data_IF_660571943298
#
_entry.id   IF_660571943298
#
_cell.length_a   1.000
_cell.length_b   1.000
_cell.length_c   1.000
_cell.angle_alpha   90.00
_cell.angle_beta   90.00
_cell.angle_gamma   90.00
#
_symmetry.space_group_name_H-M   'P 1'
#
loop_
_entity.id
_entity.type
_entity.pdbx_description
1 polymer ?
#
# COMPACT_ATOMS: atom_id res chain seq x y z
N UNK A 1 3.91 -19.68 -13.23
CA UNK A 1 3.21 -19.49 -12.07
C UNK A 1 3.97 -17.21 -12.27
N UNK A 2 3.16 -16.79 -11.33
CA UNK A 2 3.07 -15.83 -11.65
C UNK A 2 3.25 -15.07 -10.08
N UNK A 3 4.65 -14.63 -9.71
CA UNK A 3 5.18 -14.41 -8.44
C UNK A 3 4.25 -12.94 -8.17
N UNK A 4 3.67 -12.61 -7.52
CA UNK A 4 3.31 -11.08 -7.23
C UNK A 4 3.66 -10.70 -5.67
N UNK A 5 3.55 -9.78 -5.60
CA UNK A 5 3.80 -9.13 -4.17
C UNK A 5 2.88 -8.14 -4.02
N UNK A 6 1.81 -7.95 -3.23
CA UNK A 6 1.15 -6.45 -2.70
C UNK A 6 1.61 -6.01 -1.71
N UNK A 7 1.75 -4.77 -1.85
CA UNK A 7 1.70 -3.81 -0.22
C UNK A 7 -0.02 -3.24 -0.17
N UNK A 8 -0.24 -3.22 1.39
CA UNK A 8 -1.31 -2.43 1.11
C UNK A 8 -0.63 -0.88 1.93
N UNK A 9 -1.15 0.51 1.72
CA UNK A 9 -0.07 1.47 2.04
C UNK A 9 -0.35 2.00 3.10
N UNK A 10 -1.65 2.64 3.85
CA UNK A 10 -1.66 3.24 5.32
C UNK A 10 -1.37 2.17 6.03
N UNK A 11 -0.25 2.68 7.09
CA UNK A 11 0.03 1.73 8.39
C UNK A 11 0.74 0.86 7.64
N UNK A 12 0.96 0.66 6.33
CA UNK A 12 2.06 -0.08 5.98
C UNK A 12 3.40 0.28 5.43
N UNK A 13 3.25 0.77 4.49
CA UNK A 13 4.15 1.63 3.85
C UNK A 13 4.56 3.33 3.98
N UNK A 14 2.55 4.08 4.25
CA UNK A 14 2.75 5.47 4.70
C UNK A 14 2.36 5.45 5.90
N UNK A 15 3.14 6.35 6.64
CA UNK A 15 2.40 6.67 7.89
C UNK A 15 1.12 7.68 8.00
N UNK A 16 -0.09 7.75 7.47
CA UNK A 16 -1.06 8.04 7.81
C UNK A 16 -1.56 8.57 9.00
N UNK A 17 -1.35 7.62 10.08
CA UNK A 17 -1.98 7.20 11.10
C UNK A 17 -1.03 8.28 11.92
N UNK A 18 0.50 8.55 11.68
CA UNK A 18 1.03 9.53 12.02
C UNK A 18 1.42 10.83 11.62
N UNK A 19 0.55 10.91 11.17
CA UNK A 19 -0.28 12.53 10.19
C UNK A 19 -1.42 13.90 11.84
N UNK A 20 -0.46 14.40 12.49
CA UNK A 20 -1.64 15.04 13.36
C UNK A 20 -3.00 15.72 12.52
N UNK A 21 -3.75 15.29 13.07
CA UNK A 21 -4.79 15.92 12.60
C UNK A 21 -5.51 14.71 11.84
N UNK A 22 -5.22 13.61 11.10
CA UNK A 22 -5.31 12.80 10.42
C UNK A 22 -6.99 12.59 10.23
N UNK A 23 -7.18 12.27 10.96
CA UNK A 23 -8.78 11.86 11.76
C UNK A 23 -9.52 12.70 11.09
N UNK A 24 -9.39 14.01 11.80
CA UNK A 24 -10.37 15.62 11.89
C UNK A 24 -10.19 15.80 10.21
N UNK A 25 -8.65 15.75 9.67
CA UNK A 25 -8.94 16.30 8.02
C UNK A 25 -9.67 14.74 7.25
N UNK A 26 -9.75 13.81 7.50
CA UNK A 26 -10.68 12.93 6.41
C UNK A 26 -12.02 12.83 6.83
N UNK A 27 -12.30 13.30 8.39
CA UNK A 27 -13.72 13.90 8.11
C UNK A 27 -14.29 14.90 7.62
N UNK A 28 -13.02 15.83 7.09
CA UNK A 28 -13.65 17.18 6.92
C UNK A 28 -13.34 17.06 5.29
N UNK A 29 -12.83 16.12 4.35
CA UNK A 29 -13.05 15.52 3.51
C UNK A 29 -11.64 16.03 2.30
N UNK A 30 -10.88 16.27 3.38
CA UNK A 30 -8.94 16.67 3.28
C UNK A 30 -8.30 15.67 2.50
N UNK A 31 -7.68 15.36 1.40
CA UNK A 31 -6.76 14.77 0.82
C UNK A 31 -5.40 14.68 1.39
N UNK A 32 -5.12 15.88 2.68
CA UNK A 32 -3.77 16.46 2.45
C UNK A 32 -3.00 15.17 3.59
N UNK A 33 -3.47 14.09 4.78
CA UNK A 33 -2.80 13.47 5.41
C UNK A 33 -2.07 12.16 4.51
N UNK A 34 -2.76 12.03 3.09
CA UNK A 34 -2.26 11.35 2.19
C UNK A 34 -0.98 11.63 1.74
N UNK A 35 -1.17 12.75 1.30
CA UNK A 35 -0.49 13.42 0.44
C UNK A 35 1.14 13.74 1.29
N UNK A 36 0.81 14.23 2.74
CA UNK A 36 2.40 14.49 3.89
C UNK A 36 2.60 13.16 4.52
N UNK A 37 2.03 12.22 4.59
CA UNK A 37 2.48 10.84 5.22
C UNK A 37 4.50 10.46 4.91
N UNK A 38 4.53 10.51 6.31
CA UNK A 38 5.61 9.74 5.57
C UNK A 38 6.20 8.14 5.86
N UNK A 39 7.14 8.14 4.84
CA UNK A 39 7.96 6.75 4.71
C UNK A 39 7.93 5.83 6.35
N UNK A 40 7.03 4.76 6.37
CA UNK A 40 7.42 3.93 7.69
C UNK A 40 8.60 3.48 7.62
N UNK A 41 9.34 2.83 6.69
CA UNK A 41 10.41 2.06 6.65
C UNK A 41 11.17 3.13 5.56
N UNK A 42 12.49 2.22 5.35
CA UNK A 42 13.34 2.94 4.10
C UNK A 42 13.20 2.78 3.45
N UNK A 43 12.64 3.65 2.03
CA UNK A 43 12.39 3.31 0.72
C UNK A 43 13.35 3.31 -0.33
N UNK A 44 14.12 3.68 0.14
CA UNK A 44 15.39 3.28 -0.60
C UNK A 44 16.05 2.20 -0.75
N UNK A 45 16.03 1.45 0.50
CA UNK A 45 16.39 0.53 0.60
C UNK A 45 15.30 -0.89 0.15
N UNK A 46 14.15 -0.36 0.66
CA UNK A 46 12.95 -1.42 0.00
C UNK A 46 12.89 -1.47 -2.03
N UNK A 47 13.15 0.40 -2.20
CA UNK A 47 13.39 0.14 -3.89
C UNK A 47 14.55 -0.73 -4.97
N UNK A 48 15.69 -0.88 -3.60
CA UNK A 48 16.25 -1.47 -4.17
C UNK A 48 15.99 -3.19 -4.42
N UNK A 49 15.71 -3.36 -3.45
CA UNK A 49 15.13 -5.35 -3.18
C UNK A 49 13.88 -5.16 -4.37
N UNK A 50 13.01 -4.33 -4.33
CA UNK A 50 11.96 -4.55 -4.98
C UNK A 50 12.16 -4.05 -6.74
N UNK A 51 13.43 -3.15 -7.28
CA UNK A 51 13.64 -3.95 -8.25
C UNK A 51 14.25 -4.75 -8.69
N UNK A 52 15.08 -5.22 -7.81
CA UNK A 52 15.84 -6.81 -8.14
C UNK A 52 14.66 -7.95 -8.17
N UNK A 53 13.77 -7.99 -7.56
CA UNK A 53 12.78 -8.88 -7.82
C UNK A 53 12.05 -9.17 -8.56
N UNK A 54 11.82 -7.13 -9.14
CA UNK A 54 11.04 -7.39 -10.73
C UNK A 54 12.29 -8.27 -11.84
N UNK A 55 13.08 -8.16 -11.40
CA UNK A 55 14.22 -8.48 -12.53
C UNK A 55 14.35 -9.96 -12.48
N UNK A 56 14.25 -10.47 -11.55
CA UNK A 56 13.58 -12.09 -11.27
C UNK A 56 12.39 -12.37 -11.36
N UNK A 57 11.23 -11.78 -12.11
CA UNK A 57 10.07 -12.00 -12.60
C UNK A 57 9.51 -11.76 -11.61
N UNK A 58 9.05 -11.36 -10.36
CA UNK A 58 8.03 -11.01 -9.40
C UNK A 58 7.23 -9.64 -10.22
N UNK A 59 6.13 -9.44 -9.83
CA UNK A 59 5.28 -7.77 -10.31
C UNK A 59 4.85 -7.76 -8.65
N UNK A 60 5.41 -6.21 -8.81
CA UNK A 60 4.81 -5.35 -7.40
C UNK A 60 3.55 -4.79 -8.05
N UNK A 61 2.74 -4.63 -6.64
CA UNK A 61 1.39 -4.22 -6.33
C UNK A 61 1.24 -3.80 -5.28
N UNK A 62 0.17 -2.48 -5.70
CA UNK A 62 -0.41 -1.56 -4.74
C UNK A 62 -1.91 -2.16 -4.00
N UNK A 63 -2.28 -2.54 -3.25
CA UNK A 63 -3.67 -2.76 -3.09
C UNK A 63 -3.89 -2.11 -1.57
N UNK A 64 -4.95 -1.35 -1.63
CA UNK A 64 -4.98 -0.23 -0.66
C UNK A 64 -6.81 0.47 -0.58
N UNK A 65 -6.93 0.77 0.37
CA UNK A 65 -8.58 1.30 0.54
C UNK A 65 -8.75 2.65 0.40
N UNK A 66 -9.86 2.92 0.06
CA UNK A 66 -10.08 4.59 0.63
C UNK A 66 -11.04 4.91 1.57
N UNK A 67 -11.20 5.82 2.00
CA UNK A 67 -11.49 6.38 3.40
C UNK A 67 -13.01 5.95 3.64
N UNK A 68 -13.24 5.27 4.85
CA UNK A 68 -14.47 5.14 5.54
C UNK A 68 -15.48 6.36 5.02
N UNK A 69 -16.38 6.03 4.23
CA UNK A 69 -17.85 6.96 4.82
C UNK A 69 -17.03 7.97 3.85
N UNK A 70 -16.68 8.15 2.26
CA UNK A 70 -16.02 9.02 1.90
C UNK A 70 -17.23 9.38 0.65
N UNK A 71 -17.37 10.37 0.03
CA UNK A 71 -18.01 10.34 -1.11
C UNK A 71 -17.21 10.42 -2.32
N UNK A 72 -17.55 10.14 -3.90
CA UNK A 72 -16.95 9.87 -4.78
C UNK A 72 -16.08 11.31 -5.23
N UNK A 73 -15.86 11.98 -5.01
CA UNK A 73 -15.21 13.47 -5.19
C UNK A 73 -13.96 13.43 -4.45
N UNK A 74 -14.63 12.80 -3.04
CA UNK A 74 -13.10 12.58 -2.20
C UNK A 74 -11.86 11.58 -2.68
N UNK A 75 -13.30 10.31 -2.95
CA UNK A 75 -12.10 9.56 -3.85
C UNK A 75 -11.25 9.44 -4.39
N UNK A 76 -11.85 9.85 -5.46
CA UNK A 76 -10.94 10.94 -6.58
C UNK A 76 -9.66 11.38 -5.70
N UNK A 77 -9.94 12.42 -5.53
CA UNK A 77 -8.83 13.66 -4.59
C UNK A 77 -7.54 12.18 -3.49
N UNK A 78 -8.44 11.50 -3.19
CA UNK A 78 -7.78 10.56 -2.05
C UNK A 78 -7.33 9.66 -3.48
N UNK A 79 -7.68 8.96 -4.66
CA UNK A 79 -6.76 8.27 -5.10
C UNK A 79 -5.47 8.82 -5.97
N UNK A 80 -5.94 9.97 -6.22
CA UNK A 80 -4.51 11.04 -6.99
C UNK A 80 -3.63 11.01 -5.86
N UNK A 81 -3.64 11.40 -5.01
CA UNK A 81 -2.95 11.83 -3.57
C UNK A 81 -1.76 10.68 -3.39
N UNK A 82 -2.38 8.99 -3.13
CA UNK A 82 -1.71 8.11 -3.15
C UNK A 82 -0.67 7.61 -4.37
N UNK A 83 -1.47 7.81 -5.44
CA UNK A 83 -0.75 7.78 -7.20
C UNK A 83 0.91 8.51 -7.09
N UNK A 84 0.18 9.68 -6.42
CA UNK A 84 1.04 10.84 -6.53
C UNK A 84 2.33 10.09 -5.13
N UNK A 85 1.80 10.08 -4.03
CA UNK A 85 3.13 9.50 -2.98
C UNK A 85 3.60 8.41 -3.47
N UNK A 86 3.39 7.19 -4.01
CA UNK A 86 4.21 6.40 -4.93
C UNK A 86 4.77 7.16 -5.68
N UNK A 87 4.89 7.60 -6.94
CA UNK A 87 5.47 8.40 -7.67
C UNK A 87 6.87 8.75 -6.77
N UNK A 88 6.85 9.89 -5.69
CA UNK A 88 7.45 10.79 -5.57
C UNK A 88 8.40 9.91 -4.50
N UNK A 89 7.72 8.84 -3.35
CA UNK A 89 8.54 8.21 -2.61
C UNK A 89 9.18 6.81 -3.03
N UNK A 90 8.37 6.03 -4.69
CA UNK A 90 9.35 4.98 -4.87
C UNK A 90 9.38 4.87 -6.53
N UNK A 91 9.73 6.19 -6.85
CA UNK A 91 9.36 6.71 -8.52
C UNK A 91 10.42 5.75 -9.17
N UNK A 92 11.63 4.61 -8.70
CA UNK A 92 12.33 3.57 -9.71
C UNK A 92 11.43 2.42 -9.46
N UNK A 93 10.51 2.53 -8.74
CA UNK A 93 10.00 1.10 -8.81
C UNK A 93 8.72 0.60 -9.69
N UNK A 94 8.61 -0.20 -10.87
CA UNK A 94 7.41 -0.27 -11.54
C UNK A 94 6.50 -1.05 -11.10
N UNK A 95 5.37 -0.40 -10.62
CA UNK A 95 4.07 -1.04 -10.48
C UNK A 95 3.80 -1.69 -11.35
N UNK A 96 3.22 -3.04 -11.10
CA UNK A 96 2.07 -3.89 -11.97
C UNK A 96 0.98 -3.22 -12.17
N UNK A 97 0.24 -3.01 -10.94
CA UNK A 97 -1.10 -2.40 -10.84
C UNK A 97 -1.10 -2.14 -9.20
N UNK A 98 -1.95 -1.12 -9.57
CA UNK A 98 -2.40 0.25 -8.31
C UNK A 98 -3.73 -0.39 -7.76
N UNK A 99 -4.27 -0.90 -7.46
CA UNK A 99 -5.64 -1.27 -6.67
C UNK A 99 -6.14 -0.68 -6.11
N UNK A 100 -7.26 0.41 -6.06
CA UNK A 100 -7.33 1.26 -5.00
C UNK A 100 -8.70 0.92 -4.78
N UNK A 101 -9.00 0.71 -3.68
CA UNK A 101 -10.65 0.18 -3.67
C UNK A 101 -11.41 0.89 -2.73
N UNK A 102 -13.09 0.71 -2.77
CA UNK A 102 -13.50 1.37 -1.38
C UNK A 102 -13.50 0.59 0.17
N UNK A 103 -13.31 1.24 0.95
CA UNK A 103 -13.63 0.33 1.81
C UNK A 103 -14.23 -0.94 2.24
N UNK A 104 -13.42 -1.45 2.44
CA UNK A 104 -13.84 -2.80 2.63
C UNK A 104 -14.21 -4.06 2.03
N UNK A 105 -13.71 -3.42 0.38
CA UNK A 105 -13.83 -4.31 -0.72
C UNK A 105 -12.91 -5.54 -0.08
N UNK A 106 -13.05 -6.52 -0.84
CA UNK A 106 -12.03 -8.08 0.26
C UNK A 106 -10.84 -7.56 -0.74
N UNK A 107 -9.58 -7.69 -0.02
CA UNK A 107 -8.66 -7.60 -1.30
C UNK A 107 -8.47 -8.99 -1.79
N UNK A 108 -8.51 -9.66 -1.32
CA UNK A 108 -8.13 -11.17 -1.52
C UNK A 108 -8.77 -11.43 -2.62
N UNK A 109 -9.69 -11.15 -3.44
CA UNK A 109 -10.45 -11.04 -4.59
C UNK A 109 -9.83 -10.72 -6.26
N UNK A 110 -9.46 -11.70 -6.70
CA UNK A 110 -8.46 -11.40 -8.04
C UNK A 110 -7.20 -10.84 -7.59
N UNK A 111 -6.35 -11.58 -6.75
CA UNK A 111 -5.19 -10.82 -6.10
C UNK A 111 -4.69 -12.39 -5.37
N UNK A 112 -3.30 -12.32 -5.66
CA UNK A 112 -2.66 -13.63 -4.89
C UNK A 112 -0.98 -13.20 -4.39
N UNK A 113 -0.49 -14.15 -3.81
CA UNK A 113 1.23 -13.96 -4.18
C UNK A 113 1.45 -14.08 -2.25
N UNK A 114 2.15 -12.62 -2.21
CA UNK A 114 2.07 -12.17 -1.09
C UNK A 114 2.03 -10.90 -0.63
N UNK A 115 1.41 -10.50 0.50
CA UNK A 115 0.63 -9.82 0.97
C UNK A 115 1.04 -9.18 2.12
N UNK A 116 1.43 -7.93 2.16
CA UNK A 116 1.57 -6.81 3.95
C UNK A 116 0.96 -5.91 3.96
N UNK A 117 0.60 -6.39 5.25
CA UNK A 117 -0.86 -5.52 5.55
C UNK A 117 -0.77 -5.24 6.91
N UNK A 118 -0.89 -4.29 7.47
CA UNK A 118 -0.67 -4.42 8.92
C UNK A 118 -2.39 -4.08 9.89
N UNK A 119 -2.96 -5.02 9.38
CA UNK A 119 -4.59 -5.19 9.95
C UNK A 119 -4.79 -6.67 9.42
N UNK A 120 -4.81 -7.48 10.67
CA UNK A 120 -4.82 -8.90 10.84
C UNK A 120 -6.35 -9.48 10.33
N UNK A 121 -7.55 -8.69 10.37
CA UNK A 121 -8.51 -9.52 9.25
C UNK A 121 -7.78 -9.73 7.54
N UNK A 122 -7.42 -8.44 7.21
CA UNK A 122 -6.91 -8.28 5.99
C UNK A 122 -5.66 -9.44 5.57
N UNK A 123 -4.71 -9.98 6.61
CA UNK A 123 -3.89 -11.01 6.25
C UNK A 123 -4.19 -11.96 6.61
N UNK A 124 -5.63 -12.45 7.64
CA UNK A 124 -6.33 -13.73 7.51
C UNK A 124 -7.37 -14.19 6.38
N UNK A 125 -7.99 -13.17 5.79
CA UNK A 125 -8.41 -13.28 4.73
C UNK A 125 -7.86 -13.36 3.09
N UNK A 126 -6.23 -12.94 3.26
CA UNK A 126 -5.68 -13.51 1.90
C UNK A 126 -5.41 -15.03 1.10
N UNK A 127 -5.36 -15.19 0.47
CA UNK A 127 -5.61 -16.42 -0.05
C UNK A 127 -4.03 -17.08 -0.57
N UNK A 128 -3.11 -15.86 -0.50
CA UNK A 128 -1.57 -16.69 -0.18
C UNK A 128 -0.88 -16.19 0.88
N UNK A 129 0.30 -15.83 0.80
CA UNK A 129 0.84 -15.65 1.86
C UNK A 129 0.64 -14.15 2.47
N UNK A 130 0.54 -13.99 3.86
CA UNK A 130 0.33 -12.35 4.59
C UNK A 130 1.23 -12.12 5.35
N UNK A 131 1.89 -11.17 5.77
CA UNK A 131 2.99 -10.63 6.59
C UNK A 131 2.36 -9.38 7.15
N UNK A 132 2.78 -9.10 8.60
CA UNK A 132 2.63 -7.49 9.17
C UNK A 132 3.57 -6.80 8.41
N UNK A 133 3.49 -5.91 8.26
CA UNK A 133 4.35 -4.44 8.04
C UNK A 133 5.94 -4.45 8.37
N UNK A 134 5.87 -4.35 9.41
CA UNK A 134 6.87 -4.92 9.75
C UNK A 134 7.74 -5.58 9.67
N UNK A 135 7.27 -6.63 8.99
CA UNK A 135 8.51 -7.64 8.19
C UNK A 135 8.57 -7.78 7.23
N UNK A 136 8.64 -6.92 5.89
CA UNK A 136 8.48 -5.79 4.72
C UNK A 136 10.01 -6.63 4.35
N UNK A 137 11.13 -5.66 4.99
CA UNK A 137 12.40 -6.04 4.62
C UNK A 137 13.13 -7.11 4.48
N UNK A 138 12.53 -7.83 6.04
CA UNK A 138 13.13 -9.43 6.49
C UNK A 138 13.09 -10.27 5.41
N UNK A 139 11.41 -10.17 5.23
CA UNK A 139 10.66 -11.28 4.00
C UNK A 139 11.33 -10.62 3.11
N UNK A 140 11.55 -9.77 2.31
CA UNK A 140 11.66 -9.61 0.90
C UNK A 140 13.34 -9.83 0.85
N UNK A 141 14.40 -10.05 1.88
CA UNK A 141 15.37 -10.61 1.52
C UNK A 141 15.39 -11.97 1.41
N UNK A 142 14.57 -12.82 1.69
CA UNK A 142 14.88 -14.31 1.71
C UNK A 142 14.13 -14.74 0.48
N UNK A 143 13.80 -14.05 -0.75
CA UNK A 143 12.74 -14.22 -1.81
C UNK A 143 14.05 -14.52 -2.97
#
# INVERSE_FOLDING_TARGET
MKKEIWFDMDGTIADLYGVDGWLEMLMAQDETPYEIAKPLLNLQALARILNRLQREGYTINIVSWLAKFSTEEYDVKVTAAKIEWLDTHLHSVKFNRIDILKYGTPKQIGRNGILFDDEEKNRNDWSGTAYNAQNIIEVLKTL
#
